data_IF_362664488474
#
_entry.id   IF_362664488474
#
_cell.length_a   1.000
_cell.length_b   1.000
_cell.length_c   1.000
_cell.angle_alpha   90.00
_cell.angle_beta   90.00
_cell.angle_gamma   90.00
#
_symmetry.space_group_name_H-M   'P 1'
#
loop_
_entity.id
_entity.type
_entity.pdbx_description
1 polymer ?
#
# COMPACT_ATOMS: atom_id res chain seq x y z
N UNK A 1 -20.17 -20.45 6.44
CA UNK A 1 -18.39 -20.54 6.27
C UNK A 1 -17.89 -19.61 6.02
N UNK A 2 -17.49 -19.04 6.09
CA UNK A 2 -16.51 -18.40 4.58
C UNK A 2 -15.08 -18.45 5.11
N UNK A 3 -14.56 -19.49 3.68
CA UNK A 3 -13.40 -19.71 3.67
C UNK A 3 -12.17 -18.42 3.82
N UNK A 4 -11.39 -18.49 5.14
CA UNK A 4 -10.68 -17.38 5.19
C UNK A 4 -9.36 -17.88 3.97
N UNK A 5 -9.65 -16.99 3.00
CA UNK A 5 -8.14 -17.11 1.92
C UNK A 5 -7.03 -17.04 2.21
N UNK A 6 -6.16 -18.10 2.17
CA UNK A 6 -4.53 -18.00 2.81
C UNK A 6 -3.89 -17.20 2.34
N UNK A 7 -3.97 -15.81 3.19
CA UNK A 7 -3.27 -14.77 2.32
C UNK A 7 -1.96 -15.19 2.08
N UNK A 8 -0.99 -15.54 0.99
CA UNK A 8 0.33 -15.74 0.47
C UNK A 8 1.13 -14.71 0.64
N UNK A 9 2.22 -14.95 1.50
CA UNK A 9 2.74 -13.45 1.85
C UNK A 9 3.65 -13.58 0.02
N UNK A 10 3.91 -11.87 -0.06
CA UNK A 10 4.96 -11.89 -1.46
C UNK A 10 6.28 -12.94 -1.04
N UNK A 11 6.64 -13.44 -2.47
CA UNK A 11 8.00 -13.78 -2.51
C UNK A 11 9.04 -12.61 -2.82
N UNK A 12 9.75 -12.57 -1.40
CA UNK A 12 11.01 -11.45 -1.50
C UNK A 12 12.24 -11.87 -2.37
N UNK A 13 12.37 -13.23 -3.34
CA UNK A 13 13.17 -12.87 -4.14
C UNK A 13 12.53 -12.43 -5.56
N UNK A 14 11.44 -11.88 -5.61
CA UNK A 14 10.92 -11.27 -6.81
C UNK A 14 10.91 -10.09 -6.53
N UNK A 15 10.84 -9.38 -5.56
CA UNK A 15 11.32 -7.49 -5.51
C UNK A 15 11.93 -6.84 -6.12
N UNK A 16 11.67 -5.97 -6.84
CA UNK A 16 12.34 -5.26 -8.39
C UNK A 16 13.19 -4.64 -7.76
N UNK A 17 13.30 -4.18 -6.21
CA UNK A 17 13.97 -3.06 -5.74
C UNK A 17 14.48 -3.60 -3.90
N UNK A 18 16.00 -4.04 -4.18
CA UNK A 18 16.49 -3.82 -2.56
C UNK A 18 16.40 -2.96 -2.03
N UNK A 19 15.43 -2.59 -1.18
CA UNK A 19 15.33 -1.84 0.29
C UNK A 19 16.15 -1.66 0.85
N UNK A 20 16.01 -0.62 1.79
CA UNK A 20 17.04 -0.93 3.54
C UNK A 20 16.68 -1.52 4.58
N UNK A 21 17.70 -2.19 4.94
CA UNK A 21 17.30 -3.83 6.13
C UNK A 21 16.43 -3.16 7.00
N UNK A 22 15.00 -2.22 6.65
CA UNK A 22 13.94 -1.63 7.84
C UNK A 22 12.85 -2.42 7.37
N UNK A 23 12.05 -2.91 8.15
CA UNK A 23 10.47 -2.33 7.87
C UNK A 23 10.01 -1.58 6.86
N UNK A 24 9.48 -1.92 5.34
CA UNK A 24 9.23 -1.05 4.64
C UNK A 24 8.03 -1.40 4.53
N UNK A 25 7.02 -0.32 3.57
CA UNK A 25 5.06 -0.42 3.91
C UNK A 25 5.26 0.87 2.58
N UNK A 26 3.87 0.52 1.88
CA UNK A 26 3.12 1.18 1.36
C UNK A 26 2.13 1.42 1.23
N UNK A 27 1.89 2.40 1.48
CA UNK A 27 0.23 3.04 1.90
C UNK A 27 -0.86 3.06 0.12
N UNK A 28 -1.48 1.90 -0.03
CA UNK A 28 -2.57 2.65 -1.10
C UNK A 28 -3.81 3.19 -0.63
N UNK A 29 -3.92 3.79 -2.14
CA UNK A 29 -5.29 5.01 -2.39
C UNK A 29 -6.65 3.56 -1.16
N UNK A 30 -6.84 4.44 -0.63
CA UNK A 30 -8.45 3.94 0.09
C UNK A 30 -9.60 3.71 -0.89
N UNK A 31 -10.03 2.81 -1.36
CA UNK A 31 -11.41 2.95 -2.05
C UNK A 31 -12.76 3.59 -1.33
N UNK A 32 -12.93 4.32 -2.26
CA UNK A 32 -14.57 5.15 -1.91
C UNK A 32 -15.31 4.51 -2.12
N UNK A 33 -16.19 4.04 -0.93
CA UNK A 33 -17.42 3.23 -0.72
C UNK A 33 -18.73 3.54 -0.84
N UNK A 34 -18.54 5.19 -0.81
CA UNK A 34 -19.86 5.81 -0.77
C UNK A 34 -20.46 5.99 -2.42
N UNK A 35 -19.67 5.35 -2.73
CA UNK A 35 -20.16 6.04 -4.80
C UNK A 35 -20.43 6.91 -5.39
N UNK A 36 -19.89 8.22 -4.08
CA UNK A 36 -20.13 9.60 -5.01
C UNK A 36 -19.11 10.19 -5.03
N UNK A 37 -18.43 9.94 -6.48
CA UNK A 37 -17.04 10.52 -6.73
C UNK A 37 -16.41 11.75 -6.04
N UNK A 38 -17.54 12.52 -5.85
CA UNK A 38 -17.03 14.23 -5.28
C UNK A 38 -16.39 13.49 -3.58
N UNK A 39 -16.43 12.45 -3.23
CA UNK A 39 -16.02 12.22 -1.80
C UNK A 39 -14.40 11.28 -1.88
N UNK A 40 -14.17 11.18 -3.30
CA UNK A 40 -13.08 10.80 -3.50
C UNK A 40 -12.00 11.06 -2.50
N UNK A 41 -11.63 12.45 -2.56
CA UNK A 41 -10.50 13.12 -1.83
C UNK A 41 -10.70 12.91 -0.31
N UNK A 42 -11.91 12.44 0.34
CA UNK A 42 -11.23 11.28 1.67
C UNK A 42 -10.38 10.39 1.68
N UNK A 43 -10.32 9.08 0.92
CA UNK A 43 -9.94 8.22 0.70
C UNK A 43 -8.29 8.78 0.45
N UNK A 44 -8.11 9.77 -0.54
CA UNK A 44 -6.93 10.15 -0.54
C UNK A 44 -6.17 11.14 0.22
N UNK A 45 -7.35 11.75 1.08
CA UNK A 45 -6.50 12.77 1.94
C UNK A 45 -6.17 11.97 3.51
N UNK A 46 -7.02 11.05 3.64
CA UNK A 46 -6.57 9.55 4.65
C UNK A 46 -5.25 9.08 4.32
N UNK A 47 -5.12 8.42 3.00
CA UNK A 47 -3.79 7.97 2.42
C UNK A 47 -2.82 8.76 2.62
N UNK A 48 -2.87 9.90 2.28
CA UNK A 48 -1.64 11.01 2.54
C UNK A 48 -1.33 10.89 3.82
N UNK A 49 -2.34 11.36 4.79
CA UNK A 49 -1.98 11.58 5.96
C UNK A 49 -1.32 10.43 7.02
N UNK A 50 -1.69 9.31 6.61
CA UNK A 50 -1.11 7.66 7.21
C UNK A 50 0.23 7.68 6.44
N UNK A 51 0.25 7.70 5.02
CA UNK A 51 1.69 7.89 4.93
C UNK A 51 2.59 9.29 5.14
N UNK A 52 2.13 10.57 5.81
CA UNK A 52 2.94 11.50 6.27
C UNK A 52 3.22 10.87 8.07
N UNK A 53 2.53 10.20 8.33
CA UNK A 53 2.62 10.34 10.41
C UNK A 53 3.58 8.78 9.78
N UNK A 54 3.31 7.81 9.13
CA UNK A 54 4.47 6.49 8.76
C UNK A 54 5.90 7.13 8.92
N UNK A 55 5.72 8.25 7.65
CA UNK A 55 7.12 8.40 6.92
C UNK A 55 8.06 9.53 8.15
N UNK A 56 7.30 9.79 9.46
CA UNK A 56 8.34 10.45 10.40
C UNK A 56 8.48 9.55 11.61
N UNK A 57 8.52 8.20 10.92
CA UNK A 57 8.52 6.99 11.92
C UNK A 57 10.34 6.70 11.52
N UNK A 58 11.26 6.95 12.38
CA UNK A 58 13.09 6.59 11.34
C UNK A 58 12.92 5.18 11.59
N UNK A 59 12.43 4.21 12.11
CA UNK A 59 12.68 3.04 12.09
C UNK A 59 11.52 2.01 11.03
N UNK A 60 11.01 3.23 10.15
CA UNK A 60 10.19 2.65 8.87
C UNK A 60 10.23 3.43 7.42
N UNK A 61 10.67 2.05 6.43
CA UNK A 61 10.99 2.81 5.13
C UNK A 61 9.52 2.77 4.49
N UNK A 62 9.30 4.14 4.61
CA UNK A 62 8.07 4.31 4.18
C UNK A 62 7.63 4.92 1.95
N UNK A 63 6.88 3.89 0.94
CA UNK A 63 6.99 4.16 0.06
C UNK A 63 6.44 5.25 -0.14
N UNK A 64 6.91 6.67 -1.20
CA UNK A 64 6.23 7.51 -1.57
C UNK A 64 4.71 7.73 -1.62
N UNK A 65 4.22 9.22 -1.78
CA UNK A 65 2.91 9.05 -2.19
C UNK A 65 2.96 8.86 -3.54
N UNK A 66 3.69 9.53 -4.36
CA UNK A 66 3.60 9.51 -6.35
C UNK A 66 3.40 7.79 -6.51
N UNK A 67 4.00 7.50 -5.60
CA UNK A 67 4.54 5.54 -6.27
C UNK A 67 2.78 4.94 -5.62
N UNK A 68 2.85 4.82 -4.36
CA UNK A 68 1.72 4.52 -4.34
C UNK A 68 0.35 4.71 -4.70
N UNK A 69 0.26 6.13 -5.14
CA UNK A 69 -0.92 6.71 -5.98
C UNK A 69 -1.00 5.74 -7.66
N UNK A 70 0.09 5.40 -7.87
CA UNK A 70 -0.08 4.96 -9.13
C UNK A 70 -0.77 3.54 -9.30
N UNK A 71 -1.31 3.25 -8.08
CA UNK A 71 -2.36 1.65 -8.20
C UNK A 71 -3.62 2.37 -7.89
N UNK A 72 -3.77 3.80 -7.73
CA UNK A 72 -5.37 4.18 -7.57
C UNK A 72 -6.38 3.47 -8.67
N UNK A 73 -7.05 2.83 -8.20
CA UNK A 73 -8.91 2.57 -9.39
C UNK A 73 -7.59 1.20 -10.46
N UNK A 74 -6.77 0.51 -9.68
CA UNK A 74 -6.08 -0.53 -10.29
C UNK A 74 -6.85 -1.55 -9.65
N UNK A 75 -7.43 -2.76 -10.42
CA UNK A 75 -7.74 -4.06 -9.74
C UNK A 75 -5.55 -4.40 -9.69
N UNK A 76 -5.08 -4.43 -8.50
CA UNK A 76 -4.13 -5.31 -8.27
C UNK A 76 -3.84 -6.33 -6.95
N UNK A 77 -3.56 -7.52 -7.40
CA UNK A 77 -3.27 -8.38 -6.19
C UNK A 77 -2.23 -7.41 -5.04
N UNK A 78 -2.24 -7.47 -3.54
CA UNK A 78 -1.26 -6.85 -2.97
C UNK A 78 -0.36 -7.54 -2.43
N UNK A 79 0.08 -8.70 -3.47
CA UNK A 79 0.95 -9.39 -3.54
C UNK A 79 2.13 -9.12 -4.62
N UNK A 80 1.80 -8.57 -5.69
CA UNK A 80 1.92 -8.28 -6.53
C UNK A 80 2.52 -6.28 -6.42
N UNK A 81 2.04 -5.92 -5.79
CA UNK A 81 2.35 -4.66 -5.03
C UNK A 81 3.53 -4.44 -4.27
N UNK A 82 3.59 -5.49 -3.27
CA UNK A 82 4.71 -5.98 -2.44
C UNK A 82 5.59 -6.34 -3.33
N UNK A 83 5.71 -6.99 -4.89
CA UNK A 83 6.68 -7.46 -5.58
C UNK A 83 7.52 -6.55 -6.25
N UNK A 84 6.26 -5.39 -6.88
CA UNK A 84 7.01 -4.62 -7.74
C UNK A 84 7.58 -2.85 -7.00
N UNK A 85 7.18 -3.34 -5.72
CA UNK A 85 7.70 -1.95 -4.58
C UNK A 85 8.64 -2.71 -4.05
N UNK A 86 8.82 -3.56 -4.29
CA UNK A 86 10.39 -4.57 -3.16
C UNK A 86 9.63 -4.51 -1.56
N UNK A 87 8.60 -4.24 -1.47
CA UNK A 87 8.09 -4.00 0.13
C UNK A 87 7.26 -5.35 1.07
N UNK A 88 8.15 -5.30 2.47
CA UNK A 88 7.42 -6.04 3.43
C UNK A 88 5.92 -6.28 3.71
N UNK A 89 5.35 -4.71 4.01
CA UNK A 89 3.71 -4.64 4.31
C UNK A 89 3.31 -3.98 2.96
N UNK A 90 1.87 -4.25 2.73
CA UNK A 90 1.13 -2.95 2.44
C UNK A 90 0.03 -3.02 3.12
N UNK A 91 -1.08 -1.59 3.09
CA UNK A 91 -1.82 -1.12 3.65
C UNK A 91 -2.51 -1.08 2.54
N UNK A 92 -3.95 -1.39 2.39
CA UNK A 92 -5.07 -1.13 1.54
C UNK A 92 -6.64 -1.07 2.65
N UNK A 93 -7.11 -0.39 1.98
CA UNK A 93 -8.73 -0.53 2.43
C UNK A 93 -9.56 0.44 1.36
#
# INVERSE_FOLDING_TARGET
MATATRLQPADQSKFAYKLPDKPSIAVLPFNNMSGEPSQDYLGDGLTENIISVLANSPNLFVISRNSSFTYKGKATKVQEVAEQLGVRYVLEG
#
